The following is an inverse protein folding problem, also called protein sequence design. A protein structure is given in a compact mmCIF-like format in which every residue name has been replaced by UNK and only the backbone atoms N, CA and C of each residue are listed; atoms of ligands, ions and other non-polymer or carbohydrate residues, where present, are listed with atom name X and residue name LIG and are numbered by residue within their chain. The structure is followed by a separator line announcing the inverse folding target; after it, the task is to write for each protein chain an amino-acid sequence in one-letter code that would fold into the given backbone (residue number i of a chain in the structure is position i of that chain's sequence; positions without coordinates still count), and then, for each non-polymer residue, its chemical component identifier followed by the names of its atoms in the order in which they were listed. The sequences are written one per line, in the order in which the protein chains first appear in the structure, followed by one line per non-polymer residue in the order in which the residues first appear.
data_IF_150925026318
#
_entry.id   IF_150925026318
#
_cell.length_a   1.000
_cell.length_b   1.000
_cell.length_c   1.000
_cell.angle_alpha   90.00
_cell.angle_beta   90.00
_cell.angle_gamma   90.00
#
_symmetry.space_group_name_H-M   'P 1'
#
loop_
_entity.id
_entity.type
_entity.pdbx_description
1 polymer ?
#
# COMPACT_ATOMS: atom_id res chain seq x y z
N UNK A 1 7.33 -14.82 -34.39
CA UNK A 1 7.54 -14.79 -33.19
C UNK A 1 7.90 -13.77 -32.02
N UNK A 2 7.55 -12.98 -31.85
CA UNK A 2 8.09 -11.36 -31.04
C UNK A 2 8.66 -12.03 -30.05
N UNK A 3 10.35 -11.66 -30.39
CA UNK A 3 11.51 -11.88 -29.27
C UNK A 3 11.96 -10.83 -29.18
N UNK A 4 11.74 -9.63 -29.44
CA UNK A 4 12.26 -8.35 -29.59
C UNK A 4 11.27 -7.38 -29.43
N UNK A 5 10.93 -6.48 -28.48
CA UNK A 5 9.95 -5.49 -28.39
C UNK A 5 10.68 -3.82 -28.53
N UNK A 6 11.47 -3.32 -29.04
CA UNK A 6 12.32 -2.22 -28.84
C UNK A 6 11.03 -0.79 -28.39
N UNK A 7 11.74 -0.24 -27.01
CA UNK A 7 11.00 0.74 -27.02
C UNK A 7 11.48 2.14 -27.65
N UNK A 8 10.34 2.66 -28.25
CA UNK A 8 10.42 3.36 -29.01
C UNK A 8 10.08 5.02 -28.54
N UNK A 9 9.33 5.13 -27.65
CA UNK A 9 9.16 6.64 -27.31
C UNK A 9 8.99 6.73 -25.34
N UNK A 10 9.73 7.40 -24.87
CA UNK A 10 9.62 7.49 -23.03
C UNK A 10 9.20 8.73 -23.65
N UNK A 11 7.85 9.12 -22.71
CA UNK A 11 7.03 10.58 -22.28
C UNK A 11 6.99 10.53 -21.26
N UNK A 12 7.03 11.70 -20.60
CA UNK A 12 6.92 11.65 -18.78
C UNK A 12 6.12 13.21 -19.21
N UNK A 13 5.18 13.42 -18.35
CA UNK A 13 4.44 14.82 -17.57
C UNK A 13 4.09 15.08 -16.33
N UNK A 14 3.98 16.12 -15.54
CA UNK A 14 3.44 16.74 -14.90
C UNK A 14 1.94 16.36 -14.47
N UNK A 15 1.06 15.35 -13.60
CA UNK A 15 -0.15 15.49 -13.39
C UNK A 15 -0.30 15.88 -12.10
N UNK A 16 -1.71 15.65 -11.52
CA UNK A 16 -2.20 16.07 -10.35
C UNK A 16 -2.75 14.55 -9.55
N UNK A 17 -2.27 14.10 -8.29
CA UNK A 17 -2.78 13.56 -7.58
C UNK A 17 -4.20 14.09 -6.34
N UNK A 18 -4.26 12.53 -5.86
CA UNK A 18 -5.82 12.63 -4.97
C UNK A 18 -5.70 13.81 -4.03
N UNK A 19 -4.58 14.57 -3.74
CA UNK A 19 -4.34 15.83 -2.66
C UNK A 19 -4.30 16.93 -3.96
N UNK A 20 -4.24 17.19 -4.55
CA UNK A 20 -3.43 18.41 -5.80
C UNK A 20 -2.35 18.53 -5.85
N UNK A 21 -1.71 17.47 -4.99
CA UNK A 21 -0.18 17.82 -5.47
C UNK A 21 0.55 17.31 -6.96
N UNK A 22 1.70 17.86 -7.47
CA UNK A 22 2.28 17.29 -8.72
C UNK A 22 2.63 16.41 -8.15
N UNK A 23 2.58 15.14 -9.37
CA UNK A 23 3.05 13.95 -9.63
C UNK A 23 3.81 13.49 -11.17
N UNK A 24 4.54 12.50 -11.25
CA UNK A 24 5.11 11.82 -12.29
C UNK A 24 3.95 11.14 -13.16
N UNK A 25 4.02 11.25 -14.51
CA UNK A 25 3.20 10.07 -15.24
C UNK A 25 4.32 10.13 -16.33
N UNK A 26 4.32 8.68 -16.93
CA UNK A 26 4.74 7.96 -18.06
C UNK A 26 4.30 7.86 -18.56
N UNK A 27 4.20 8.11 -19.82
CA UNK A 27 4.09 6.53 -21.52
C UNK A 27 5.34 6.33 -21.59
N UNK A 28 5.12 5.14 -22.28
CA UNK A 28 6.33 3.92 -22.98
C UNK A 28 5.57 3.73 -23.98
N UNK A 29 6.14 4.04 -25.43
CA UNK A 29 5.63 3.48 -26.65
C UNK A 29 6.49 1.87 -26.83
N UNK A 30 5.84 0.63 -27.19
CA UNK A 30 6.80 0.21 -27.65
C UNK A 30 6.45 -0.59 -29.31
N UNK A 31 7.68 -1.38 -29.64
CA UNK A 31 6.84 -2.30 -30.95
C UNK A 31 7.55 -1.79 -32.62
N UNK A 32 7.31 -2.34 -33.41
CA UNK A 32 7.41 -1.63 -34.69
C UNK A 32 6.54 -0.97 -35.80
N UNK A 33 6.55 0.40 -35.67
CA UNK A 33 5.80 1.24 -36.35
C UNK A 33 5.96 2.81 -35.81
N UNK A 34 5.04 3.35 -36.96
CA UNK A 34 5.20 5.07 -36.80
C UNK A 34 4.52 5.28 -35.53
N UNK A 35 4.49 6.52 -34.86
CA UNK A 35 4.05 6.57 -33.20
C UNK A 35 2.32 7.08 -33.98
N UNK A 36 1.52 6.19 -33.45
CA UNK A 36 -0.08 5.88 -33.31
C UNK A 36 -0.26 5.27 -34.63
N UNK A 37 0.63 4.35 -35.52
CA UNK A 37 0.12 3.25 -36.10
C UNK A 37 0.23 2.14 -35.63
N UNK A 38 1.07 1.36 -35.51
CA UNK A 38 1.45 0.05 -34.84
C UNK A 38 2.43 -0.23 -33.57
N UNK A 39 2.33 1.07 -32.78
CA UNK A 39 2.85 1.06 -31.25
C UNK A 39 1.67 0.63 -29.98
N UNK A 40 2.22 -0.15 -29.10
CA UNK A 40 1.62 -0.59 -27.75
C UNK A 40 2.35 0.63 -26.85
N UNK A 41 1.44 1.17 -26.17
CA UNK A 41 1.69 2.41 -25.27
C UNK A 41 0.76 1.48 -23.92
N UNK A 42 2.22 2.11 -22.54
CA UNK A 42 2.12 1.75 -21.66
C UNK A 42 1.94 2.87 -20.72
N UNK A 43 0.90 3.06 -19.85
CA UNK A 43 0.70 4.69 -19.30
C UNK A 43 0.76 3.98 -17.55
N UNK A 44 1.51 4.98 -16.74
CA UNK A 44 1.77 4.35 -15.13
C UNK A 44 1.94 5.79 -14.59
N UNK A 45 1.22 6.13 -13.75
CA UNK A 45 1.11 7.56 -12.23
C UNK A 45 1.57 6.89 -11.35
N UNK A 46 2.71 7.98 -10.54
CA UNK A 46 3.24 7.45 -9.79
C UNK A 46 2.39 8.20 -8.09
N UNK A 47 2.35 7.53 -7.52
CA UNK A 47 1.64 7.46 -6.09
C UNK A 47 3.17 8.55 -5.22
N UNK A 48 2.43 9.36 -3.67
CA UNK A 48 2.82 9.76 -3.38
C UNK A 48 2.57 9.73 -1.67
N UNK A 49 3.28 9.46 -0.53
CA UNK A 49 3.47 9.21 0.10
C UNK A 49 3.19 10.60 1.17
N UNK A 50 2.24 10.78 2.45
CA UNK A 50 2.22 11.73 3.50
C UNK A 50 3.02 12.02 4.68
N UNK A 51 3.56 10.66 4.71
CA UNK A 51 4.25 10.19 5.60
C UNK A 51 5.47 9.49 5.29
N UNK A 52 6.58 9.44 5.53
CA UNK A 52 8.10 8.58 4.88
C UNK A 52 8.71 8.38 5.67
N UNK A 53 9.52 6.77 5.64
CA UNK A 53 10.58 6.15 6.27
C UNK A 53 11.63 6.85 6.17
N UNK A 54 12.29 7.18 7.12
CA UNK A 54 13.75 7.86 6.84
C UNK A 54 14.33 6.46 6.08
N UNK A 55 14.22 5.51 5.52
CA UNK A 55 14.91 4.92 4.48
C UNK A 55 14.40 4.64 3.00
N UNK A 56 13.44 5.25 2.61
CA UNK A 56 12.72 5.41 1.23
C UNK A 56 13.30 6.01 0.67
N UNK A 57 13.35 5.57 -0.96
CA UNK A 57 13.77 5.50 -2.06
C UNK A 57 13.38 7.66 -2.08
N UNK A 58 14.29 8.43 -2.47
CA UNK A 58 13.84 9.50 -2.49
C UNK A 58 12.86 10.11 -3.52
N UNK A 59 11.79 10.51 -3.36
CA UNK A 59 10.57 11.02 -4.47
C UNK A 59 11.56 12.58 -4.53
N UNK A 60 11.65 12.79 -5.76
CA UNK A 60 12.58 13.99 -6.53
C UNK A 60 11.40 14.68 -6.41
N UNK A 61 11.61 16.11 -6.21
CA UNK A 61 10.73 17.55 -5.85
C UNK A 61 11.63 18.44 -6.05
N UNK A 62 11.26 19.67 -7.05
CA UNK A 62 11.88 20.40 -7.24
C UNK A 62 12.08 21.54 -6.23
N UNK A 63 11.23 21.91 -5.34
CA UNK A 63 11.60 22.67 -3.57
C UNK A 63 11.65 23.93 -4.34
N UNK A 64 11.03 24.56 -5.31
CA UNK A 64 10.81 26.12 -5.57
C UNK A 64 9.55 26.32 -5.09
N UNK A 65 9.47 26.87 -4.32
CA UNK A 65 8.86 27.64 -3.23
C UNK A 65 7.05 28.37 -4.07
N UNK A 66 7.50 28.97 -5.12
CA UNK A 66 6.90 29.94 -6.15
C UNK A 66 6.11 28.72 -7.14
N UNK A 67 6.31 28.07 -7.12
CA UNK A 67 5.51 26.48 -7.67
C UNK A 67 4.88 25.74 -7.20
N UNK A 68 3.63 25.16 -6.70
CA UNK A 68 3.25 23.94 -6.08
C UNK A 68 3.64 24.01 -4.57
N UNK A 69 3.97 25.48 -4.17
CA UNK A 69 4.53 25.32 -2.78
C UNK A 69 6.15 24.48 -2.41
N UNK A 70 7.08 24.17 -3.52
CA UNK A 70 7.84 23.21 -3.43
C UNK A 70 7.88 22.22 -4.18
N UNK A 71 6.35 21.46 -3.80
CA UNK A 71 6.21 20.32 -4.19
C UNK A 71 6.32 20.15 -5.91
N UNK A 72 6.57 21.06 -6.72
CA UNK A 72 6.74 20.39 -8.07
C UNK A 72 7.78 19.05 -8.54
N UNK A 73 7.62 18.51 -9.88
CA UNK A 73 8.19 17.25 -10.25
C UNK A 73 8.43 17.72 -11.44
N UNK A 74 8.72 18.66 -12.17
CA UNK A 74 9.62 18.59 -13.32
C UNK A 74 10.73 18.59 -13.18
N UNK A 75 11.73 18.39 -12.46
CA UNK A 75 13.05 18.00 -12.75
C UNK A 75 12.62 16.45 -13.29
N UNK A 76 12.13 15.62 -12.31
CA UNK A 76 12.06 14.24 -12.39
C UNK A 76 11.15 14.14 -14.13
N UNK A 77 10.48 14.78 -14.09
CA UNK A 77 9.74 14.84 -16.04
C UNK A 77 11.20 15.08 -16.74
N UNK A 78 12.13 15.71 -16.21
CA UNK A 78 12.87 16.42 -17.51
C UNK A 78 14.03 14.92 -17.35
N UNK A 79 14.49 14.36 -15.97
CA UNK A 79 14.94 13.03 -16.32
C UNK A 79 14.72 11.91 -17.24
N UNK A 80 13.09 11.87 -16.99
CA UNK A 80 12.73 10.81 -17.52
C UNK A 80 12.61 11.03 -18.82
N UNK A 81 12.57 12.10 -19.49
CA UNK A 81 12.10 12.79 -20.61
C UNK A 81 14.12 12.75 -21.50
N UNK A 82 14.90 12.80 -20.69
CA UNK A 82 16.31 13.09 -21.33
C UNK A 82 16.98 11.87 -20.49
N UNK A 83 17.55 11.68 -19.64
CA UNK A 83 17.64 10.27 -19.33
C UNK A 83 17.72 9.45 -18.91
N UNK A 84 16.57 8.99 -18.75
CA UNK A 84 15.69 7.94 -18.64
C UNK A 84 14.89 7.37 -19.65
N UNK A 85 14.79 8.06 -20.66
CA UNK A 85 14.94 8.20 -22.26
C UNK A 85 15.67 7.03 -22.93
N UNK A 86 17.24 7.82 -22.91
CA UNK A 86 18.43 8.28 -23.29
C UNK A 86 19.08 6.37 -23.24
N UNK A 87 18.50 5.82 -21.82
CA UNK A 87 19.04 4.51 -21.17
C UNK A 87 18.44 3.75 -21.61
N UNK A 88 16.92 3.71 -22.14
CA UNK A 88 15.92 2.71 -22.35
C UNK A 88 15.77 2.47 -24.21
N UNK A 89 15.83 3.74 -25.14
CA UNK A 89 15.73 4.03 -25.76
C UNK A 89 16.08 2.31 -27.11
N UNK A 90 15.15 1.96 -27.54
CA UNK A 90 15.86 0.57 -28.40
C UNK A 90 15.51 -0.24 -27.37
N UNK A 91 15.94 -0.54 -25.90
CA UNK A 91 15.99 -1.36 -25.19
C UNK A 91 14.72 -2.72 -25.82
N UNK A 92 14.97 -4.39 -25.31
CA UNK A 92 13.70 -4.75 -25.48
C UNK A 92 12.57 -4.67 -24.07
N UNK A 93 11.72 -4.21 -24.12
CA UNK A 93 10.55 -3.85 -23.42
C UNK A 93 10.19 -5.43 -22.61
N UNK A 94 10.28 -6.42 -23.42
CA UNK A 94 9.62 -7.84 -22.77
C UNK A 94 11.15 -8.65 -21.79
N UNK A 95 12.11 -7.80 -21.73
CA UNK A 95 13.28 -7.95 -20.50
C UNK A 95 13.60 -6.72 -19.09
N UNK A 96 11.93 -7.32 -18.19
CA UNK A 96 11.90 -5.92 -17.40
C UNK A 96 13.03 -5.81 -16.71
N UNK A 97 13.78 -7.10 -16.14
CA UNK A 97 14.67 -7.17 -15.15
C UNK A 97 15.65 -6.10 -15.57
N UNK A 98 16.06 -6.27 -16.82
CA UNK A 98 17.66 -5.28 -17.94
C UNK A 98 16.81 -4.29 -17.77
N UNK A 99 15.91 -4.04 -18.49
CA UNK A 99 15.67 -2.28 -18.49
C UNK A 99 15.82 -1.58 -17.26
N UNK A 100 15.04 -2.59 -15.56
CA UNK A 100 15.39 -1.83 -14.50
C UNK A 100 16.15 -1.89 -14.09
N UNK A 101 17.66 -2.70 -14.07
CA UNK A 101 18.57 -2.89 -13.98
C UNK A 101 19.59 -1.26 -14.85
N UNK A 102 18.94 -1.37 -16.01
CA UNK A 102 19.35 0.48 -16.53
C UNK A 102 18.77 1.34 -15.96
N UNK A 103 17.73 1.58 -15.77
CA UNK A 103 17.28 2.42 -15.10
C UNK A 103 18.22 2.99 -13.93
N UNK A 104 18.56 1.71 -12.51
CA UNK A 104 18.98 1.64 -11.53
C UNK A 104 20.55 2.29 -11.70
N UNK A 105 20.78 1.66 -12.51
CA UNK A 105 22.84 2.14 -13.35
C UNK A 105 22.80 3.91 -13.73
N UNK A 106 21.67 4.32 -14.09
CA UNK A 106 21.54 5.86 -14.78
C UNK A 106 21.38 6.21 -13.36
N UNK A 107 20.69 6.10 -12.29
CA UNK A 107 20.68 6.71 -11.45
C UNK A 107 21.85 6.70 -10.38
N UNK A 108 22.48 5.84 -10.32
CA UNK A 108 23.51 5.42 -9.70
C UNK A 108 24.05 5.51 -8.19
N UNK A 109 22.83 5.26 -7.69
CA UNK A 109 22.53 5.80 -5.81
C UNK A 109 21.43 4.55 -5.48
N UNK A 110 22.11 4.48 -4.00
CA UNK A 110 21.31 3.21 -3.19
C UNK A 110 20.33 3.82 -3.18
N UNK A 111 19.31 5.10 -3.47
CA UNK A 111 18.22 5.58 -2.74
C UNK A 111 17.58 6.19 -4.19
N UNK A 112 18.09 6.26 -4.96
CA UNK A 112 17.59 6.94 -6.19
C UNK A 112 17.39 8.65 -6.34
N UNK A 113 18.21 9.13 -5.66
CA UNK A 113 18.69 10.47 -4.96
C UNK A 113 18.91 11.86 -6.49
N UNK A 114 19.75 10.71 -7.34
CA UNK A 114 20.16 11.30 -8.69
C UNK A 114 18.95 11.68 -9.50
N UNK A 115 17.86 10.66 -9.92
CA UNK A 115 17.05 10.70 -10.81
C UNK A 115 15.41 10.92 -10.33
N UNK A 116 15.28 10.23 -9.04
CA UNK A 116 14.00 10.31 -8.40
C UNK A 116 13.16 8.81 -8.67
N UNK A 117 13.21 7.96 -7.26
CA UNK A 117 11.87 6.97 -7.63
C UNK A 117 11.07 7.31 -8.32
N UNK A 118 10.40 8.58 -8.14
CA UNK A 118 9.23 8.86 -8.88
C UNK A 118 9.02 8.62 -10.38
N UNK A 119 10.50 8.89 -10.72
CA UNK A 119 10.66 9.08 -11.90
C UNK A 119 11.28 7.58 -12.72
N UNK A 120 11.99 6.99 -11.92
CA UNK A 120 12.65 5.73 -11.97
C UNK A 120 11.12 4.50 -12.15
N UNK A 121 10.43 4.33 -11.16
CA UNK A 121 8.74 3.23 -10.93
C UNK A 121 8.46 3.78 -12.11
N UNK A 122 8.15 5.08 -12.22
CA UNK A 122 6.97 5.51 -13.45
C UNK A 122 7.42 5.15 -15.04
N UNK A 123 8.61 5.18 -15.23
CA UNK A 123 9.37 4.91 -16.63
C UNK A 123 9.35 3.02 -16.30
N UNK A 124 9.52 2.40 -15.12
CA UNK A 124 9.49 0.96 -14.93
C UNK A 124 7.89 0.14 -14.87
N UNK A 125 6.86 0.87 -14.18
CA UNK A 125 5.41 0.46 -14.41
C UNK A 125 4.86 1.06 -16.02
N UNK A 126 5.31 1.90 -16.54
CA UNK A 126 5.21 2.10 -18.45
C UNK A 126 5.41 0.99 -18.99
N UNK A 127 6.43 0.78 -18.87
CA UNK A 127 7.32 -0.41 -20.03
C UNK A 127 6.40 -1.67 -20.13
N UNK A 128 6.00 -2.16 -18.43
CA UNK A 128 5.44 -3.64 -17.86
C UNK A 128 3.97 -3.30 -18.66
N UNK A 129 3.38 -2.00 -18.77
CA UNK A 129 1.92 -2.36 -19.20
C UNK A 129 2.42 -2.11 -20.83
N UNK A 130 2.94 -1.61 -21.27
CA UNK A 130 3.12 -1.34 -22.74
C UNK A 130 3.93 -3.07 -22.88
N UNK A 131 4.48 -3.86 -22.45
CA UNK A 131 4.45 -5.16 -22.95
C UNK A 131 3.85 -6.18 -23.00
N UNK A 132 2.96 -5.88 -21.25
CA UNK A 132 1.42 -6.37 -21.76
C UNK A 132 1.01 -6.36 -22.90
N UNK A 133 0.54 -5.01 -23.39
CA UNK A 133 -0.75 -4.50 -23.83
C UNK A 133 -0.26 -5.17 -25.25
N UNK A 134 1.27 -4.78 -25.36
CA UNK A 134 1.69 -5.42 -27.04
C UNK A 134 1.58 -7.19 -26.88
N UNK A 135 1.72 -8.00 -26.23
CA UNK A 135 1.80 -9.48 -26.09
C UNK A 135 -0.19 -9.90 -26.25
N UNK A 136 -0.79 -8.34 -25.78
CA UNK A 136 -2.63 -9.09 -25.73
C UNK A 136 -2.73 -9.62 -24.39
N UNK A 137 -1.96 -10.06 -23.19
CA UNK A 137 -2.34 -10.24 -21.89
C UNK A 137 -2.29 -9.20 -20.85
N UNK A 138 -3.40 -9.77 -20.41
CA UNK A 138 -3.94 -8.90 -19.02
C UNK A 138 -2.58 -8.27 -18.40
N UNK A 139 -2.39 -7.29 -17.63
CA UNK A 139 -1.16 -6.91 -16.64
C UNK A 139 -0.97 -7.64 -15.08
N UNK A 140 -1.90 -8.50 -14.62
CA UNK A 140 -1.74 -9.59 -13.89
C UNK A 140 -1.28 -10.65 -14.42
N UNK A 141 -1.47 -11.24 -15.89
CA UNK A 141 -0.92 -12.40 -16.00
C UNK A 141 0.70 -12.48 -16.60
N UNK A 142 0.62 -10.92 -17.30
CA UNK A 142 1.80 -10.83 -18.02
C UNK A 142 2.84 -10.90 -17.04
N UNK A 143 2.71 -10.13 -15.52
CA UNK A 143 3.32 -9.96 -14.06
C UNK A 143 3.22 -11.25 -13.58
N UNK A 144 2.41 -11.92 -13.50
CA UNK A 144 2.60 -13.16 -12.22
C UNK A 144 2.22 -14.54 -12.94
N UNK A 145 2.68 -14.81 -14.37
CA UNK A 145 2.54 -16.06 -15.38
C UNK A 145 1.02 -16.51 -14.99
N UNK A 146 0.80 -18.15 -15.76
CA UNK A 146 -0.16 -18.50 -16.46
C UNK A 146 -1.15 -19.06 -15.21
N UNK A 147 -0.57 -19.20 -14.00
CA UNK A 147 -1.03 -19.40 -12.97
C UNK A 147 -2.06 -18.56 -12.00
N UNK A 148 -2.02 -17.44 -12.62
CA UNK A 148 -2.05 -16.10 -11.62
C UNK A 148 -3.68 -16.16 -11.70
N UNK A 149 -4.50 -16.63 -10.28
CA UNK A 149 -5.73 -16.86 -10.29
C UNK A 149 -6.24 -16.11 -8.78
N UNK A 150 -5.28 -15.96 -7.39
CA UNK A 150 -5.63 -15.35 -6.17
C UNK A 150 -5.93 -14.19 -6.36
N UNK A 151 -7.24 -13.83 -5.47
CA UNK A 151 -7.47 -12.22 -5.52
C UNK A 151 -7.13 -11.96 -3.85
N UNK A 152 -6.68 -11.29 -3.78
CA UNK A 152 -6.29 -10.45 -2.68
C UNK A 152 -7.48 -9.85 -1.27
N UNK A 153 -7.42 -10.09 -0.14
CA UNK A 153 -8.29 -10.13 0.82
C UNK A 153 -8.03 -8.25 0.53
N UNK A 154 -9.01 -7.11 0.61
CA UNK A 154 -9.25 -6.18 1.12
C UNK A 154 -8.79 -5.95 2.64
N UNK A 155 -8.08 -5.23 2.61
CA UNK A 155 -7.58 -4.00 4.13
C UNK A 155 -8.72 -2.69 3.64
N UNK A 156 -9.74 -2.20 3.79
CA UNK A 156 -10.38 -0.87 3.94
C UNK A 156 -9.96 -0.26 4.81
N UNK A 157 -9.54 1.18 4.75
CA UNK A 157 -9.49 1.83 6.11
C UNK A 157 -10.79 2.70 6.23
N UNK A 158 -11.56 2.32 7.08
CA UNK A 158 -12.48 3.33 6.89
C UNK A 158 -12.88 4.30 8.19
N UNK A 159 -11.92 4.02 9.08
CA UNK A 159 -11.26 5.37 10.22
C UNK A 159 -10.40 5.50 9.70
N UNK A 160 -9.68 7.15 9.98
CA UNK A 160 -8.50 7.73 10.00
C UNK A 160 -8.13 8.27 11.37
N UNK A 161 -7.29 8.25 12.00
CA UNK A 161 -6.79 9.27 13.02
C UNK A 161 -4.94 9.72 12.37
N UNK A 162 -4.14 10.67 13.21
CA UNK A 162 -3.17 10.31 13.38
C UNK A 162 -2.92 11.40 12.37
N UNK A 163 -1.88 11.23 11.53
CA UNK A 163 -1.69 12.75 10.30
C UNK A 163 -2.89 11.95 9.06
N UNK A 164 -3.44 11.16 9.03
CA UNK A 164 -4.34 11.44 7.63
C UNK A 164 -5.94 11.64 8.13
N UNK A 165 -5.52 12.42 9.64
CA UNK A 165 -7.26 13.10 9.45
C UNK A 165 -6.63 14.00 10.51
N UNK A 166 -7.20 15.79 10.51
CA UNK A 166 -7.24 16.09 11.73
C UNK A 166 -8.13 16.17 13.21
N UNK A 167 -8.22 15.31 14.02
CA UNK A 167 -9.05 14.54 14.73
C UNK A 167 -8.38 14.39 15.96
N UNK A 168 -8.92 13.49 17.04
CA UNK A 168 -8.70 12.60 18.25
C UNK A 168 -8.10 11.74 18.37
N UNK A 169 -7.83 11.05 17.66
CA UNK A 169 -7.53 9.45 17.26
C UNK A 169 -6.18 9.83 16.77
N UNK A 170 -5.30 8.65 18.09
CA UNK A 170 -3.71 8.62 17.80
C UNK A 170 -3.41 7.55 16.69
N UNK A 171 -4.14 6.54 16.51
CA UNK A 171 -3.26 5.41 15.35
C UNK A 171 -3.88 5.68 14.21
N UNK A 172 -3.28 5.68 13.36
CA UNK A 172 -3.56 6.25 11.90
C UNK A 172 -4.27 5.79 10.83
N UNK A 173 -4.90 4.17 11.08
CA UNK A 173 -5.81 3.45 9.96
C UNK A 173 -6.48 3.07 10.91
N UNK A 174 -7.58 2.71 11.05
CA UNK A 174 -8.64 1.25 11.43
C UNK A 174 -9.54 0.85 10.05
N UNK A 175 -8.84 -0.62 9.95
CA UNK A 175 -9.46 -1.01 8.59
C UNK A 175 -9.66 -2.36 8.72
N UNK A 176 -11.56 -2.26 8.13
CA UNK A 176 -12.04 -3.60 7.96
C UNK A 176 -11.79 -4.89 7.09
N UNK A 177 -11.33 -6.25 7.20
CA UNK A 177 -11.00 -7.33 6.27
C UNK A 177 -12.28 -8.08 6.33
N UNK A 178 -12.63 -8.57 5.18
CA UNK A 178 -13.95 -9.26 4.80
C UNK A 178 -13.89 -10.85 4.27
N UNK A 179 -13.08 -11.03 6.27
CA UNK A 179 -12.23 -12.85 5.99
C UNK A 179 -13.54 -13.56 5.62
N UNK A 180 -14.31 -13.55 6.13
CA UNK A 180 -15.80 -14.10 5.71
C UNK A 180 -16.33 -14.15 4.24
N UNK A 181 -15.91 -13.63 3.44
CA UNK A 181 -16.39 -13.56 2.16
C UNK A 181 -15.99 -14.72 0.96
N UNK A 182 -17.00 -15.28 0.60
CA UNK A 182 -16.84 -15.54 -0.01
C UNK A 182 -16.12 -15.84 -1.57
N UNK A 183 -16.40 -14.58 -2.12
CA UNK A 183 -15.65 -13.98 -3.62
C UNK A 183 -15.23 -12.54 -3.24
N UNK A 184 -14.10 -11.98 -4.11
CA UNK A 184 -14.02 -10.76 -4.07
C UNK A 184 -15.52 -9.61 -4.31
N UNK A 185 -16.20 -9.75 -5.16
CA UNK A 185 -17.44 -9.23 -5.46
C UNK A 185 -18.50 -9.16 -4.11
N UNK A 186 -18.96 -10.60 -3.11
CA UNK A 186 -18.96 -10.33 -1.93
C UNK A 186 -18.03 -9.58 -0.68
N UNK A 187 -16.73 -10.10 -1.11
CA UNK A 187 -16.03 -8.84 -0.08
C UNK A 187 -16.24 -7.68 -0.31
N UNK A 188 -15.79 -7.02 -1.34
CA UNK A 188 -16.57 -5.19 -1.61
C UNK A 188 -17.81 -4.71 -1.24
N UNK A 189 -18.94 -5.59 -1.54
CA UNK A 189 -20.33 -5.30 -1.06
C UNK A 189 -19.98 -5.25 0.53
N UNK A 190 -19.82 -6.35 1.06
CA UNK A 190 -19.62 -6.18 2.63
C UNK A 190 -18.62 -5.04 3.28
N UNK A 191 -18.06 -4.41 2.83
CA UNK A 191 -17.04 -3.59 2.95
C UNK A 191 -17.78 -2.28 2.73
N UNK A 192 -18.29 -2.22 1.70
CA UNK A 192 -19.45 -0.99 1.17
C UNK A 192 -20.52 -0.55 1.88
N UNK A 193 -20.87 -1.79 2.63
CA UNK A 193 -22.32 -1.74 3.40
C UNK A 193 -21.81 -1.56 4.50
N UNK A 194 -20.71 -2.22 5.34
CA UNK A 194 -19.96 -1.71 6.86
C UNK A 194 -20.21 -0.03 6.66
N UNK A 195 -18.95 0.15 5.99
CA UNK A 195 -18.87 2.05 5.40
C UNK A 195 -19.90 2.81 5.30
N UNK A 196 -21.51 2.77 4.73
CA UNK A 196 -22.25 2.67 4.94
C UNK A 196 -22.87 3.18 6.33
N UNK A 197 -23.31 2.10 6.89
CA UNK A 197 -23.63 1.95 8.15
C UNK A 197 -22.82 2.54 9.43
N UNK A 198 -21.58 2.69 9.10
CA UNK A 198 -20.74 3.52 9.97
C UNK A 198 -21.40 4.83 9.48
N UNK A 199 -21.29 5.46 8.53
CA UNK A 199 -21.46 6.74 8.17
C UNK A 199 -22.99 7.59 8.83
N UNK A 200 -24.27 6.24 9.12
CA UNK A 200 -25.22 6.12 9.37
C UNK A 200 -24.97 6.20 11.31
N UNK A 201 -24.08 5.72 11.78
CA UNK A 201 -24.11 5.65 12.99
C UNK A 201 -22.98 7.34 13.23
N UNK A 202 -22.04 7.65 13.41
CA UNK A 202 -21.20 8.81 13.34
C UNK A 202 -22.31 9.99 13.20
N UNK A 203 -23.35 10.00 12.12
CA UNK A 203 -24.22 11.15 12.40
C UNK A 203 -25.07 10.92 13.58
N UNK A 204 -25.71 9.55 13.83
CA UNK A 204 -26.73 9.62 15.18
C UNK A 204 -26.30 9.92 16.05
N UNK A 205 -24.56 9.87 16.56
CA UNK A 205 -23.93 10.32 17.47
C UNK A 205 -23.45 11.87 17.44
N UNK A 206 -23.98 12.17 16.46
CA UNK A 206 -23.57 13.73 16.00
C UNK A 206 -22.42 14.07 15.58
N UNK A 207 -21.57 12.76 15.23
CA UNK A 207 -19.89 13.07 14.69
C UNK A 207 -19.81 13.09 13.67
N UNK A 208 -18.92 13.57 13.26
CA UNK A 208 -17.70 14.41 12.17
C UNK A 208 -18.25 12.95 10.74
N UNK A 209 -19.10 13.11 9.65
CA UNK A 209 -18.38 12.09 8.54
C UNK A 209 -17.90 12.68 7.42
N UNK A 210 -16.66 13.62 7.83
CA UNK A 210 -15.77 14.32 7.01
C UNK A 210 -15.16 13.11 6.45
N UNK A 211 -14.26 13.01 4.98
CA UNK A 211 -13.20 12.23 5.60
C UNK A 211 -11.66 12.19 5.20
N UNK A 212 -10.83 12.07 6.00
CA UNK A 212 -9.61 11.55 5.11
C UNK A 212 -9.05 11.69 3.97
N UNK A 213 -7.92 11.58 3.86
CA UNK A 213 -6.89 11.27 2.69
C UNK A 213 -7.11 10.49 1.86
N UNK A 214 -7.14 8.95 3.16
CA UNK A 214 -7.76 7.57 2.15
C UNK A 214 -9.28 7.14 1.76
N UNK A 215 -9.90 8.03 2.44
CA UNK A 215 -11.20 8.30 2.26
C UNK A 215 -12.09 7.59 3.65
N UNK A 216 -11.28 7.18 4.88
CA UNK A 216 -12.21 6.77 6.01
C UNK A 216 -12.20 8.14 6.65
N UNK A 217 -13.98 7.89 7.62
CA UNK A 217 -14.40 8.86 8.38
C UNK A 217 -13.39 9.36 9.41
N UNK A 218 -13.35 10.54 9.78
CA UNK A 218 -12.46 11.54 10.63
C UNK A 218 -13.07 12.11 12.10
N UNK A 219 -13.77 11.19 12.71
CA UNK A 219 -14.48 11.64 13.64
C UNK A 219 -13.79 11.86 14.74
N UNK A 220 -13.96 12.97 16.12
CA UNK A 220 -13.36 13.11 17.09
C UNK A 220 -13.71 11.88 17.90
N UNK A 221 -13.33 10.83 18.70
CA UNK A 221 -13.54 10.08 19.67
C UNK A 221 -12.25 9.76 20.46
N UNK A 222 -12.76 9.33 21.59
CA UNK A 222 -11.63 9.59 23.30
C UNK A 222 -10.61 8.68 22.94
N UNK A 223 -10.84 7.08 22.42
CA UNK A 223 -9.60 6.43 22.39
C UNK A 223 -9.91 5.20 21.10
N UNK A 224 -8.80 4.24 21.07
CA UNK A 224 -9.33 3.44 20.09
C UNK A 224 -10.05 2.26 20.20
N UNK A 225 -10.45 2.16 22.00
CA UNK A 225 -11.89 1.55 22.09
C UNK A 225 -12.69 1.93 21.63
N UNK A 226 -12.91 3.19 21.62
CA UNK A 226 -14.40 3.88 20.84
C UNK A 226 -14.21 3.55 19.43
N UNK A 227 -12.80 3.83 19.16
CA UNK A 227 -12.98 3.79 17.36
C UNK A 227 -13.50 1.87 17.21
N UNK A 228 -12.98 1.29 17.67
CA UNK A 228 -13.44 -0.46 17.04
C UNK A 228 -14.95 -0.33 17.63
N UNK A 229 -15.39 0.06 18.60
CA UNK A 229 -16.60 -0.33 19.11
C UNK A 229 -17.88 0.25 18.02
N UNK A 230 -17.19 1.65 17.53
CA UNK A 230 -17.99 1.96 16.61
C UNK A 230 -18.16 1.28 15.27
N UNK A 231 -16.94 0.56 14.83
CA UNK A 231 -16.49 -0.10 13.51
C UNK A 231 -17.67 -1.65 14.02
N UNK A 232 -17.06 -2.12 15.24
CA UNK A 232 -18.19 -3.40 15.43
C UNK A 232 -19.65 -3.14 15.48
N UNK A 233 -20.18 -2.24 15.50
CA UNK A 233 -21.40 -1.32 16.06
C UNK A 233 -21.81 -1.43 14.31
N UNK A 234 -21.08 -0.84 13.33
CA UNK A 234 -21.38 -0.80 11.90
C UNK A 234 -21.51 -2.13 11.47
N UNK A 235 -20.64 -2.94 11.52
CA UNK A 235 -20.38 -4.57 10.51
C UNK A 235 -22.00 -5.40 11.54
N UNK A 236 -21.96 -5.08 12.40
CA UNK A 236 -23.47 -5.71 13.14
C UNK A 236 -24.16 -5.33 12.65
N UNK A 237 -24.76 -3.60 12.79
CA UNK A 237 -25.93 -3.23 11.66
C UNK A 237 -26.08 -3.58 10.01
N UNK A 238 -25.08 -4.12 9.64
CA UNK A 238 -24.76 -4.25 8.21
C UNK A 238 -25.18 -5.67 7.99
N UNK A 239 -25.10 -6.56 8.99
CA UNK A 239 -25.98 -7.79 9.44
C UNK A 239 -24.65 -8.70 9.23
N UNK A 240 -23.62 -8.38 9.58
CA UNK A 240 -22.14 -9.37 9.43
C UNK A 240 -21.63 -9.41 10.94
N UNK A 241 -21.14 -10.48 11.20
CA UNK A 241 -20.65 -11.17 12.51
C UNK A 241 -19.20 -10.74 12.70
N UNK A 242 -19.03 -10.12 13.52
CA UNK A 242 -17.41 -9.76 13.76
C UNK A 242 -16.77 -10.94 14.15
N UNK A 243 -15.36 -10.78 13.55
CA UNK A 243 -14.35 -12.17 13.98
C UNK A 243 -14.30 -13.21 13.07
N UNK A 244 -15.71 -13.36 12.51
CA UNK A 244 -16.40 -14.64 11.30
C UNK A 244 -16.13 -13.59 10.01
N UNK A 245 -17.20 -13.22 9.76
CA UNK A 245 -17.19 -12.13 8.49
C UNK A 245 -16.48 -10.75 8.06
N UNK A 246 -16.47 -10.10 9.24
CA UNK A 246 -15.28 -9.08 9.04
C UNK A 246 -14.57 -8.92 10.35
N UNK A 247 -13.12 -8.87 10.00
CA UNK A 247 -11.66 -8.70 10.73
C UNK A 247 -11.08 -7.30 10.76
N UNK A 248 -10.40 -7.41 12.03
CA UNK A 248 -9.98 -5.84 12.24
C UNK A 248 -8.88 -5.93 11.96
N UNK A 249 -8.21 -4.68 10.92
CA UNK A 249 -6.82 -4.33 10.88
C UNK A 249 -6.18 -3.18 11.61
N UNK A 250 -5.21 -2.33 11.56
CA UNK A 250 -4.50 -1.33 12.72
C UNK A 250 -3.43 -1.28 11.98
N UNK A 251 -3.05 0.21 11.64
CA UNK A 251 -2.23 0.95 11.31
C UNK A 251 -1.62 1.85 12.45
N UNK A 252 -1.03 1.72 12.65
CA UNK A 252 -0.69 2.72 14.28
C UNK A 252 0.49 3.59 13.90
N UNK A 253 1.35 3.46 13.10
CA UNK A 253 2.42 4.55 12.32
C UNK A 253 3.07 4.92 14.11
N UNK A 254 3.29 4.13 14.35
CA UNK A 254 4.02 4.25 15.86
C UNK A 254 5.33 5.25 15.51
N UNK A 255 6.30 5.01 14.82
CA UNK A 255 7.40 6.04 14.47
C UNK A 255 6.67 7.66 14.50
N UNK A 256 5.35 8.13 14.54
CA UNK A 256 4.69 9.25 14.18
C UNK A 256 4.16 9.77 15.81
N UNK A 257 4.22 8.93 16.46
CA UNK A 257 3.98 9.07 18.20
C UNK A 257 4.79 8.94 18.95
N UNK A 258 6.18 8.47 18.48
CA UNK A 258 7.58 8.58 19.40
C UNK A 258 7.94 9.35 19.24
N UNK A 259 8.85 9.79 20.21
CA UNK A 259 9.24 11.17 21.43
C UNK A 259 10.77 10.77 21.41
N UNK A 260 11.64 10.84 20.57
CA UNK A 260 12.69 10.76 20.74
C UNK A 260 13.66 10.75 21.86
N UNK A 261 13.78 12.28 22.13
CA UNK A 261 14.33 12.93 23.37
C UNK A 261 14.03 11.50 24.75
N UNK A 262 12.52 11.62 24.54
CA UNK A 262 12.40 10.99 26.33
C UNK A 262 12.10 9.03 25.80
N UNK A 263 12.09 8.72 24.52
CA UNK A 263 11.73 6.91 24.06
C UNK A 263 10.66 6.95 24.62
N UNK A 264 9.46 7.40 24.41
CA UNK A 264 8.08 7.31 24.51
C UNK A 264 7.43 7.17 23.89
N UNK A 265 6.23 7.03 23.90
CA UNK A 265 5.35 7.19 22.67
C UNK A 265 3.95 7.84 23.10
N UNK A 266 4.02 9.22 22.61
CA UNK A 266 2.94 9.99 23.04
C UNK A 266 1.66 10.00 22.65
N UNK A 267 0.64 10.25 23.42
CA UNK A 267 -0.89 9.91 22.40
C UNK A 267 -1.60 11.32 22.55
N UNK A 268 -1.64 12.31 21.98
CA UNK A 268 -1.80 13.58 22.27
C UNK A 268 -3.36 13.70 22.26
N UNK A 269 -4.12 12.58 21.24
CA UNK A 269 -5.35 12.70 21.46
C UNK A 269 -5.97 12.31 22.67
N UNK A 270 -5.99 10.85 23.03
CA UNK A 270 -6.40 10.40 24.17
C UNK A 270 -5.77 11.33 25.23
N UNK A 271 -5.03 11.98 25.26
CA UNK A 271 -4.58 12.91 26.69
C UNK A 271 -5.39 14.27 26.21
N UNK A 272 -5.69 14.73 25.52
CA UNK A 272 -6.81 15.99 25.32
C UNK A 272 -7.80 15.38 26.00
N UNK A 273 -8.44 14.05 25.43
CA UNK A 273 -9.80 13.73 25.82
C UNK A 273 -9.74 13.53 27.19
N UNK A 274 -8.76 12.92 27.78
CA UNK A 274 -8.55 12.23 28.93
C UNK A 274 -8.06 14.02 29.99
N UNK A 275 -7.61 14.49 29.57
CA UNK A 275 -7.05 16.06 30.49
C UNK A 275 -5.97 15.59 31.30
N UNK A 276 -4.93 14.61 30.65
CA UNK A 276 -3.45 14.21 31.04
C UNK A 276 -2.87 13.92 30.14
N UNK A 277 -1.57 13.90 30.36
CA UNK A 277 -0.33 13.20 29.19
C UNK A 277 -0.42 11.93 29.37
N UNK A 278 -0.54 10.99 28.27
CA UNK A 278 -1.01 9.55 27.96
C UNK A 278 0.51 9.14 27.13
N UNK A 279 1.70 8.72 28.17
CA UNK A 279 2.77 7.96 27.27
C UNK A 279 2.59 5.94 27.82
N UNK A 280 3.22 5.95 26.58
CA UNK A 280 3.75 4.27 26.69
C UNK A 280 5.04 4.32 26.65
N UNK A 281 5.82 3.40 27.04
CA UNK A 281 6.98 2.26 26.87
C UNK A 281 7.06 1.36 25.63
N UNK A 282 7.70 0.59 25.14
CA UNK A 282 7.70 -0.29 23.89
C UNK A 282 7.07 -1.36 24.62
N UNK A 283 7.00 -1.66 25.57
CA UNK A 283 6.93 -2.74 26.58
C UNK A 283 5.06 -2.52 27.18
N UNK A 284 4.81 -1.78 27.04
CA UNK A 284 3.69 -0.69 27.74
C UNK A 284 2.91 -0.75 26.09
N UNK A 285 3.33 -0.05 24.88
CA UNK A 285 3.11 -0.09 23.39
C UNK A 285 2.09 -1.89 23.06
N UNK A 286 3.09 -2.84 23.22
CA UNK A 286 2.80 -4.00 23.22
C UNK A 286 1.64 -4.60 23.98
N UNK A 287 1.53 -4.27 25.61
CA UNK A 287 0.64 -4.81 26.50
C UNK A 287 -1.04 -3.92 26.04
N UNK A 288 -0.82 -2.67 25.37
CA UNK A 288 -1.82 -2.30 24.85
C UNK A 288 -2.28 -3.05 23.80
N UNK A 289 -1.60 -3.32 22.69
CA UNK A 289 -1.98 -4.00 21.72
C UNK A 289 -2.79 -5.70 22.09
N UNK A 290 -2.06 -6.37 23.16
CA UNK A 290 -2.44 -7.40 23.22
C UNK A 290 -4.14 -6.90 24.08
N UNK A 291 -4.15 -5.59 25.00
CA UNK A 291 -5.85 -5.53 25.46
C UNK A 291 -6.21 -5.41 24.59
N UNK A 292 -6.26 -4.50 23.13
CA UNK A 292 -7.31 -4.96 22.13
C UNK A 292 -7.65 -6.02 21.63
N UNK A 293 -6.25 -6.69 21.22
CA UNK A 293 -6.68 -7.91 20.53
C UNK A 293 -7.79 -8.94 21.14
N UNK A 294 -7.39 -8.92 22.82
CA UNK A 294 -7.86 -9.82 23.19
C UNK A 294 -9.64 -9.52 23.65
N UNK A 295 -10.22 -7.89 23.35
CA UNK A 295 -11.36 -7.43 23.29
C UNK A 295 -12.10 -7.39 21.86
N UNK A 296 -11.11 -7.53 20.92
CA UNK A 296 -11.14 -7.01 19.04
C UNK A 296 -11.15 -8.52 18.30
N UNK A 297 -11.85 -8.65 17.46
CA UNK A 297 -11.40 -9.66 16.42
C UNK A 297 -9.93 -9.08 15.70
N UNK A 298 -9.04 -8.68 16.01
CA UNK A 298 -8.15 -7.95 15.44
C UNK A 298 -7.16 -8.80 14.39
N UNK A 299 -6.70 -9.13 13.51
CA UNK A 299 -6.04 -10.02 12.86
C UNK A 299 -4.83 -10.08 12.35
N UNK A 300 -4.45 -8.13 12.46
CA UNK A 300 -2.87 -7.43 11.72
C UNK A 300 -2.83 -5.94 12.20
N UNK A 301 -1.63 -5.64 12.67
CA UNK A 301 -1.44 -4.78 13.46
C UNK A 301 0.18 -4.45 12.18
N UNK A 302 0.09 -3.10 11.72
CA UNK A 302 1.16 -2.21 11.13
C UNK A 302 1.20 -1.54 11.78
N UNK A 303 3.11 -1.40 11.45
CA UNK A 303 3.99 -0.52 12.40
C UNK A 303 3.64 -0.21 13.86
N UNK A 304 3.77 -1.09 14.29
CA UNK A 304 3.09 -1.04 16.44
C UNK A 304 3.88 -0.66 16.99
N UNK A 305 5.49 -0.82 16.48
CA UNK A 305 6.60 0.24 17.26
C UNK A 305 7.34 0.91 16.06
N UNK A 306 8.45 2.38 16.36
CA UNK A 306 9.22 2.57 15.75
C UNK A 306 9.79 1.99 15.00
N UNK A 307 10.14 2.54 13.67
CA UNK A 307 10.93 1.63 12.45
C UNK A 307 12.65 1.57 12.90
N UNK A 308 13.25 1.59 13.68
CA UNK A 308 14.53 1.23 14.39
C UNK A 308 14.41 0.57 15.16
N UNK A 309 13.25 0.50 16.42
CA UNK A 309 13.22 -0.72 17.44
C UNK A 309 13.53 -2.07 17.70
N UNK A 310 14.01 -2.66 16.72
CA UNK A 310 14.73 -3.77 16.33
C UNK A 310 14.13 -4.84 17.76
N UNK A 311 14.43 -4.37 19.01
CA UNK A 311 14.70 -5.25 20.05
C UNK A 311 12.73 -5.29 20.51
N UNK A 312 11.68 -4.30 20.32
CA UNK A 312 10.84 -4.27 21.19
C UNK A 312 9.89 -4.91 19.79
N UNK A 313 10.06 -4.81 18.53
CA UNK A 313 9.40 -5.80 17.28
C UNK A 313 9.60 -7.07 17.29
N UNK A 314 10.98 -7.34 18.11
CA UNK A 314 11.64 -8.99 18.35
C UNK A 314 10.45 -9.29 19.33
N UNK A 315 10.37 -8.49 20.62
CA UNK A 315 9.49 -8.98 21.75
C UNK A 315 8.03 -9.27 21.22
N UNK A 316 7.43 -7.72 20.35
CA UNK A 316 6.17 -7.96 19.64
C UNK A 316 5.97 -9.18 18.93
N UNK A 317 6.83 -9.41 18.25
CA UNK A 317 6.83 -10.99 17.64
C UNK A 317 6.11 -11.75 18.31
N UNK A 318 7.40 -12.13 19.45
CA UNK A 318 7.38 -13.06 20.17
C UNK A 318 6.23 -13.48 21.19
N UNK A 319 5.22 -12.39 21.21
CA UNK A 319 4.00 -11.91 22.28
C UNK A 319 3.18 -12.20 20.90
N UNK A 320 3.02 -11.77 19.97
CA UNK A 320 1.65 -11.64 19.29
C UNK A 320 2.22 -12.60 18.00
N UNK A 321 2.99 -12.27 17.51
CA UNK A 321 2.88 -13.23 15.88
C UNK A 321 2.70 -14.43 15.80
N UNK A 322 2.12 -15.14 16.65
CA UNK A 322 1.21 -16.56 16.41
C UNK A 322 -0.10 -16.54 16.13
N UNK A 323 -0.89 -15.72 16.82
CA UNK A 323 -1.94 -15.05 16.29
C UNK A 323 -2.72 -13.74 15.76
N UNK A 324 -1.73 -12.99 15.54
CA UNK A 324 -1.54 -11.46 14.61
C UNK A 324 -0.76 -11.53 13.59
N UNK A 325 -1.14 -11.17 12.11
CA UNK A 325 -0.28 -10.76 11.40
C UNK A 325 0.68 -8.85 12.08
N UNK A 326 2.05 -9.09 12.10
CA UNK A 326 2.67 -8.20 12.47
C UNK A 326 3.20 -7.17 11.21
N UNK A 327 2.86 -6.20 10.31
CA UNK A 327 3.35 -5.66 9.59
C UNK A 327 4.39 -4.60 9.21
N UNK A 328 5.51 -4.57 8.90
CA UNK A 328 6.22 -4.20 8.50
C UNK A 328 5.98 -2.60 7.55
N UNK A 329 5.58 -1.36 7.81
CA UNK A 329 5.80 -0.65 6.22
C UNK A 329 7.21 0.07 6.54
N UNK A 330 7.58 0.89 7.63
CA UNK A 330 8.37 2.00 7.75
C UNK A 330 9.69 0.95 8.33
N UNK A 331 9.53 -0.32 9.06
CA UNK A 331 10.16 -0.95 9.72
C UNK A 331 11.30 -1.18 8.52
N UNK A 332 10.23 -1.70 6.85
CA UNK A 332 11.33 -2.82 5.77
C UNK A 332 11.49 -1.46 4.83
N UNK A 333 10.36 -0.74 5.01
CA UNK A 333 10.02 0.08 3.27
C UNK A 333 10.38 -0.43 2.00
N UNK A 334 9.94 -1.21 2.10
CA UNK A 334 9.65 -2.42 0.45
C UNK A 334 11.24 -3.23 0.33
N UNK A 335 12.33 -2.71 1.12
CA UNK A 335 13.74 -3.19 1.51
C UNK A 335 14.46 -4.01 1.67
N UNK A 336 15.18 -5.04 0.60
CA UNK A 336 15.43 -6.19 0.75
C UNK A 336 16.05 -6.15 2.22
N UNK A 337 17.02 -5.04 2.41
CA UNK A 337 18.51 -5.11 3.17
C UNK A 337 17.53 -4.88 4.71
N UNK A 338 16.86 -4.36 4.73
CA UNK A 338 15.81 -4.19 6.15
C UNK A 338 15.37 -5.69 6.15
N UNK A 339 14.20 -5.97 4.68
CA UNK A 339 13.68 -7.27 4.92
C UNK A 339 14.32 -7.72 5.64
N UNK A 340 15.50 -8.48 5.19
CA UNK A 340 16.44 -9.68 5.49
C UNK A 340 16.93 -9.48 6.61
N UNK A 341 16.92 -8.29 7.25
CA UNK A 341 17.37 -8.23 9.12
C UNK A 341 16.34 -8.46 9.27
N UNK A 342 15.47 -7.90 9.63
CA UNK A 342 13.90 -8.50 10.55
C UNK A 342 13.73 -10.03 10.31
N UNK A 343 13.84 -10.50 8.99
CA UNK A 343 14.03 -12.02 8.98
C UNK A 343 14.92 -13.21 9.52
N UNK A 344 15.99 -12.40 9.55
CA UNK A 344 17.38 -12.68 10.83
C UNK A 344 16.63 -12.66 11.78
N UNK A 345 16.27 -10.95 12.40
CA UNK A 345 15.80 -11.29 14.00
C UNK A 345 14.78 -12.06 14.43
N UNK A 346 14.00 -12.37 13.74
CA UNK A 346 12.68 -12.62 13.68
C UNK A 346 11.65 -11.60 14.69
N UNK A 347 11.51 -10.51 14.03
CA UNK A 347 11.12 -8.97 13.75
C UNK A 347 10.02 -9.03 12.98
N UNK A 348 8.71 -8.59 13.20
CA UNK A 348 7.80 -8.52 12.39
C UNK A 348 7.02 -10.35 11.47
N UNK A 349 6.16 -10.63 11.17
CA UNK A 349 5.82 -11.82 10.22
C UNK A 349 5.09 -11.32 8.66
N UNK A 350 4.82 -9.79 8.67
CA UNK A 350 4.83 -9.80 7.16
C UNK A 350 4.77 -8.12 6.95
N UNK A 351 5.05 -7.96 5.35
CA UNK A 351 5.78 -6.86 4.85
C UNK A 351 4.76 -5.88 4.26
N UNK A 352 4.54 -4.40 4.43
CA UNK A 352 3.55 -3.89 3.31
C UNK A 352 5.03 -3.86 2.14
N UNK A 353 4.39 -3.81 0.72
CA UNK A 353 4.81 -3.20 -0.42
C UNK A 353 4.51 -2.27 -0.97
N UNK A 354 5.09 -1.43 -1.01
CA UNK A 354 4.93 0.17 -1.53
C UNK A 354 5.49 0.41 -2.91
N UNK A 355 5.88 0.16 -4.02
CA UNK A 355 6.23 0.52 -5.14
C UNK A 355 7.22 1.75 -5.26
N UNK A 356 6.62 2.89 -4.60
CA UNK A 356 7.38 4.14 -5.10
C UNK A 356 8.86 4.22 -3.73
N UNK A 357 8.89 3.50 -2.53
CA UNK A 357 9.45 3.43 -1.19
C UNK A 357 11.11 2.54 -1.80
N UNK A 358 10.59 2.02 -3.13
CA UNK A 358 12.18 1.29 -3.36
C UNK A 358 12.32 2.07 -4.93
N UNK A 359 11.47 2.07 -5.96
CA UNK A 359 11.35 2.60 -7.07
C UNK A 359 11.65 2.16 -8.47
N UNK A 360 11.16 0.74 -8.45
CA UNK A 360 11.28 -0.15 -9.46
C UNK A 360 10.64 -1.24 -9.33
N UNK A 361 9.46 -1.97 -10.39
CA UNK A 361 8.98 -3.22 -10.05
C UNK A 361 9.85 -4.49 -9.49
N UNK A 362 10.88 -4.15 -10.52
CA UNK A 362 11.52 -5.81 -10.32
C UNK A 362 12.20 -5.91 -8.97
N UNK A 363 13.03 -4.54 -8.28
CA UNK A 363 13.08 -4.89 -6.48
C UNK A 363 12.00 -4.49 -5.94
N UNK A 364 10.99 -4.77 -6.24
CA UNK A 364 9.68 -4.65 -5.58
C UNK A 364 9.44 -6.46 -5.54
N UNK A 365 9.32 -6.50 -6.82
CA UNK A 365 8.81 -8.07 -6.70
C UNK A 365 9.53 -9.21 -6.15
N UNK A 366 11.21 -8.53 -5.92
CA UNK A 366 12.23 -9.27 -5.05
C UNK A 366 11.25 -8.93 -3.72
N UNK A 367 11.28 -7.99 -3.25
CA UNK A 367 10.65 -7.63 -1.91
C UNK A 367 9.75 -8.79 -1.69
N UNK A 368 8.67 -8.81 -2.34
CA UNK A 368 7.55 -9.92 -2.07
C UNK A 368 8.48 -11.20 -2.38
N UNK A 369 9.42 -11.92 -2.97
CA UNK A 369 9.47 -12.99 -3.30
C UNK A 369 10.63 -13.32 -2.52
N UNK A 370 11.25 -12.23 -1.53
CA UNK A 370 12.24 -13.14 -0.64
C UNK A 370 11.14 -12.88 1.19
N UNK A 371 10.06 -12.11 1.12
CA UNK A 371 9.20 -12.28 2.28
C UNK A 371 8.02 -13.57 2.52
N UNK A 372 7.61 -14.02 0.58
CA UNK A 372 7.21 -14.98 1.12
C UNK A 372 8.04 -16.49 1.10
N UNK A 373 9.22 -16.17 0.73
CA UNK A 373 10.18 -17.46 1.03
C UNK A 373 10.48 -17.39 2.09
N UNK A 374 10.68 -16.61 2.75
CA UNK A 374 10.54 -16.71 4.36
C UNK A 374 9.51 -16.92 5.25
N UNK A 375 8.62 -17.00 5.09
CA UNK A 375 7.16 -17.47 5.64
C UNK A 375 6.14 -16.35 5.60
N UNK A 376 6.94 -14.85 5.59
CA UNK A 376 6.76 -13.83 5.74
C UNK A 376 5.16 -13.94 4.84
N UNK A 377 4.41 -12.79 5.40
CA UNK A 377 2.98 -12.25 4.39
C UNK A 377 3.44 -10.87 3.81
N UNK A 378 2.73 -10.84 2.80
CA UNK A 378 3.34 -9.61 1.65
C UNK A 378 1.74 -9.12 1.33
N UNK A 379 1.84 -7.52 1.73
CA UNK A 379 0.44 -6.64 1.29
C UNK A 379 1.05 -5.86 0.66
N UNK A 380 0.08 -5.83 -1.01
CA UNK A 380 0.38 -4.45 -1.74
C UNK A 380 -0.57 -3.31 -1.63
N UNK A 381 0.38 -2.12 -0.97
CA UNK A 381 -0.11 -1.33 -0.33
C UNK A 381 -0.49 0.23 -1.51
N UNK A 382 -1.37 0.84 -1.29
CA UNK A 382 -1.08 2.58 -1.67
C UNK A 382 -0.18 3.38 -1.27
N UNK A 383 -0.42 4.52 -1.41
CA UNK A 383 0.09 5.67 -0.73
C UNK A 383 -1.16 6.13 -0.31
N UNK A 384 -0.76 7.46 0.61
CA UNK A 384 -2.05 8.58 1.19
C UNK A 384 -2.30 9.61 -0.12
N UNK A 385 -1.30 9.91 -1.06
CA UNK A 385 -1.60 10.43 -2.51
C UNK A 385 -1.86 9.36 -3.39
N UNK A 386 -2.92 9.22 -4.10
CA UNK A 386 -3.03 8.55 -4.75
C UNK A 386 -3.64 9.03 -6.62
N UNK A 387 -3.80 7.98 -7.27
CA UNK A 387 -4.13 8.34 -8.67
C UNK A 387 -5.38 7.33 -9.06
N UNK A 388 -6.04 7.75 -9.91
CA UNK A 388 -6.73 6.79 -10.63
C UNK A 388 -6.25 5.24 -11.51
N UNK A 389 -4.58 5.26 -11.39
CA UNK A 389 -3.71 4.11 -11.93
C UNK A 389 -3.69 2.84 -10.96
N UNK A 390 -4.26 1.92 -11.40
CA UNK A 390 -4.37 0.79 -10.40
C UNK A 390 -3.56 -0.02 -10.52
N UNK A 391 -2.56 0.08 -11.42
CA UNK A 391 -1.38 -0.81 -11.19
C UNK A 391 -1.30 -2.14 -10.07
N UNK A 392 -1.35 -1.73 -9.10
CA UNK A 392 -1.36 -2.52 -7.44
C UNK A 392 -2.36 -3.31 -7.50
N UNK A 393 -3.49 -3.56 -8.38
CA UNK A 393 -4.48 -3.96 -8.44
C UNK A 393 -4.11 -5.50 -8.78
N UNK A 394 -3.24 -5.20 -10.30
CA UNK A 394 -2.91 -6.42 -10.90
C UNK A 394 -2.03 -6.93 -9.88
N UNK A 395 -0.64 -6.08 -9.98
CA UNK A 395 0.40 -6.69 -9.00
C UNK A 395 -0.55 -7.16 -8.05
N UNK A 396 -1.22 -6.82 -6.76
CA UNK A 396 -1.72 -8.16 -5.89
C UNK A 396 -1.92 -9.44 -6.42
N UNK A 397 -2.48 -9.29 -7.52
CA UNK A 397 -3.53 -10.52 -7.96
C UNK A 397 -1.86 -11.68 -8.69
N UNK A 398 -0.83 -10.91 -9.42
CA UNK A 398 -0.26 -10.93 -9.75
C UNK A 398 0.97 -11.77 -9.37
N UNK A 399 1.36 -11.46 -7.96
CA UNK A 399 2.33 -12.14 -7.28
C UNK A 399 1.55 -12.70 -5.94
N UNK A 400 0.20 -13.08 -6.21
CA UNK A 400 -0.52 -13.84 -5.54
C UNK A 400 -0.48 -13.64 -3.30
N UNK A 401 -0.01 -11.98 -3.53
CA UNK A 401 0.23 -11.93 -2.23
C UNK A 401 -1.22 -11.52 -1.21
N UNK A 402 -2.30 -12.17 -1.40
CA UNK A 402 -3.63 -12.44 -0.94
C UNK A 402 -3.95 -11.72 -0.34
N UNK A 403 -2.96 -10.41 -0.12
CA UNK A 403 -3.99 -9.12 0.64
C UNK A 403 -3.79 -7.64 -0.13
N UNK A 404 -4.40 -6.47 -0.19
CA UNK A 404 -4.36 -5.46 -0.65
C UNK A 404 -5.03 -4.27 0.27
N UNK A 405 -3.96 -3.46 0.88
CA UNK A 405 -4.42 -2.24 1.25
C UNK A 405 -4.19 -0.94 0.66
N UNK A 406 -6.06 -0.24 -0.11
CA UNK A 406 -5.73 0.36 -0.79
C UNK A 406 -6.95 1.69 -0.82
N UNK A 407 -7.44 2.00 0.61
CA UNK A 407 -8.49 2.99 1.47
C UNK A 407 -9.40 2.28 1.74
N UNK A 408 -10.18 3.11 2.35
CA UNK A 408 -12.05 3.26 1.70
C UNK A 408 -12.37 2.58 0.69
N UNK A 409 -13.58 2.41 0.61
CA UNK A 409 -14.39 2.46 -0.58
C UNK A 409 -14.80 3.83 -0.89
N UNK A 410 -14.34 4.49 -0.78
CA UNK A 410 -14.46 6.52 -0.68
C UNK A 410 -13.70 6.36 -1.65
N UNK A 411 -13.77 8.03 -2.55
CA UNK A 411 -12.80 8.45 -3.71
C UNK A 411 -12.21 7.39 -4.69
N UNK A 412 -12.77 8.46 -5.85
CA UNK A 412 -12.32 7.71 -7.02
C UNK A 412 -10.59 6.85 -7.01
N UNK A 413 -9.59 7.47 -6.71
CA UNK A 413 -8.47 7.14 -6.58
C UNK A 413 -8.37 5.80 -6.03
N UNK A 414 -9.81 5.61 -5.06
CA UNK A 414 -9.01 4.63 -4.14
C UNK A 414 -9.81 3.32 -4.91
N UNK A 415 -11.08 3.59 -5.13
CA UNK A 415 -12.34 2.87 -5.75
C UNK A 415 -12.07 2.43 -7.33
N UNK A 416 -10.99 2.77 -7.48
CA UNK A 416 -9.75 2.56 -8.88
C UNK A 416 -9.15 0.84 -8.66
N UNK A 417 -8.65 0.94 -7.76
CA UNK A 417 -8.07 -0.16 -7.36
C UNK A 417 -9.35 -1.31 -7.28
N UNK A 418 -10.09 -1.02 -6.41
CA UNK A 418 -11.66 -2.15 -6.18
C UNK A 418 -12.07 -2.67 -7.77
N UNK A 419 -11.92 -1.73 -8.54
CA UNK A 419 -12.72 -1.91 -9.38
C UNK A 419 -12.00 -2.39 -10.85
N UNK A 420 -10.81 -2.45 -10.61
CA UNK A 420 -10.00 -2.83 -11.41
C UNK A 420 -10.09 -4.66 -10.89
N UNK A 421 -9.88 -5.07 -9.20
CA UNK A 421 -10.27 -6.05 -8.78
C UNK A 421 -11.06 -6.60 -9.11
N UNK A 422 -12.66 -6.02 -9.32
CA UNK A 422 -13.68 -6.97 -9.76
C UNK A 422 -13.90 -7.21 -11.59
N UNK A 423 -13.24 -6.27 -11.86
CA UNK A 423 -12.75 -6.89 -13.53
C UNK A 423 -12.03 -8.05 -13.45
N UNK A 424 -10.81 -8.27 -12.89
CA UNK A 424 -10.22 -9.20 -12.99
C UNK A 424 -10.86 -10.56 -13.07
N UNK A 425 -11.50 -10.56 -11.16
CA UNK A 425 -12.58 -11.13 -10.54
C UNK A 425 -13.62 -11.93 -12.02
N UNK A 426 -14.48 -11.23 -12.67
CA UNK A 426 -15.19 -11.41 -14.21
C UNK A 426 -14.16 -11.90 -14.78
N UNK A 427 -12.89 -11.51 -15.15
CA UNK A 427 -12.76 -12.26 -16.50
C UNK A 427 -11.91 -13.75 -15.95
N UNK A 428 -11.55 -14.02 -14.58
CA UNK A 428 -11.31 -15.58 -14.06
C UNK A 428 -12.29 -16.53 -13.69
N UNK A 429 -13.66 -15.57 -13.69
CA UNK A 429 -14.78 -16.06 -13.50
C UNK A 429 -14.49 -17.28 -12.29
N UNK A 430 -15.00 -18.54 -12.95
CA UNK A 430 -14.87 -19.92 -11.64
C UNK A 430 -13.55 -20.15 -11.34
N UNK A 431 -12.71 -19.55 -12.25
CA UNK A 431 -10.92 -20.00 -11.48
C UNK A 431 -10.38 -18.87 -10.47
N UNK A 432 -11.48 -17.75 -10.33
CA UNK A 432 -11.08 -16.65 -9.30
C UNK A 432 -11.25 -17.80 -7.84
N UNK A 433 -9.75 -17.84 -7.22
CA UNK A 433 -9.50 -17.78 -5.84
C UNK A 433 -9.73 -16.91 -4.66
N UNK A 434 -10.39 -16.81 -3.53
CA UNK A 434 -10.58 -16.10 -2.87
C UNK A 434 -10.44 -16.60 -1.29
N UNK A 435 -9.49 -16.23 -1.13
CA UNK A 435 -9.08 -17.11 0.52
C UNK A 435 -8.93 -16.55 1.68
N UNK A 436 -9.15 -16.45 2.98
CA UNK A 436 -8.74 -15.80 4.37
C UNK A 436 -7.60 -16.57 4.41
N UNK A 437 -6.52 -15.48 4.38
CA UNK A 437 -5.21 -15.15 4.59
C UNK A 437 -4.56 -16.10 6.46
N UNK A 438 -5.90 -15.80 6.92
CA UNK A 438 -6.07 -15.66 8.48
C UNK A 438 -6.05 -17.25 9.10
N UNK A 439 -6.66 -18.18 7.55
CA UNK A 439 -7.36 -19.53 8.19
C UNK A 439 -6.16 -20.13 8.20
N UNK A 440 -5.74 -21.13 9.75
CA UNK A 440 -4.81 -22.32 9.33
C UNK A 440 -5.22 -22.88 8.56
N UNK A 441 -3.97 -23.40 7.64
CA UNK A 441 -4.23 -24.77 6.77
C UNK A 441 -4.42 -25.91 7.25
N UNK A 442 -5.48 -26.35 7.34
CA UNK A 442 -5.83 -27.39 8.01
C UNK A 442 -4.88 -28.43 7.32
N UNK A 443 -3.96 -28.79 7.74
CA UNK A 443 -2.90 -30.03 7.35
C UNK A 443 -3.58 -31.06 7.62
N UNK A 444 -4.23 -31.15 5.61
CA UNK A 444 -4.83 -32.70 5.44
C UNK A 444 -4.00 -33.38 5.91
N UNK A 445 -3.74 -34.07 7.09
CA UNK A 445 -3.13 -35.38 6.64
C UNK A 445 -3.23 -36.11 6.17
#
# INVERSE_FOLDING_TARGET
MLRYLPVRRVHARQVLDSRGNPTVEVEVTVGEGVIGINGYTGRAIVPSGASTGKFEAVELRDGEKGCYTGLGVRKAVENVNTKLAEAILGENALDQSYIDKKIIETDGTDNKSNIGANATLGVSLAVARAAASALRIPLYQYLGGCHTRQMPVPMMNILNGGRHADNTVDLQEFMIMPTGAENMEHAIRMCAEVYQFLRIILKQKGLSTAVGDEGGFAPDLPDSESVLEVILEAAKKAGYEPGKDISIAIDAAASELYDEERGVYVFPGEGKMKGEEVLRDSGEMIEYYEKLAEKFPIVSIEDGLEEDDWEGWKQMTKRLGDKIQLVGDDLFVTNIKRLACGIKLGAANAILIKLNQIGTLSEALDAVKMAQKAGYRAVISHRSGESEDSFIADLAVATGAGQIKTGAPCRSDRNAKYNQLLRIHEALGELAVYENPFKENEKNC
#
